data_IF_966848245766
#
_entry.id   IF_966848245766
#
_cell.length_a   1.000
_cell.length_b   1.000
_cell.length_c   1.000
_cell.angle_alpha   90.00
_cell.angle_beta   90.00
_cell.angle_gamma   90.00
#
_symmetry.space_group_name_H-M   'P 1'
#
loop_
_entity.id
_entity.type
_entity.pdbx_description
1 polymer ?
#
# COMPACT_ATOMS: atom_id res chain seq x y z
N UNK A 1 -14.82 -42.28 20.67
CA UNK A 1 -15.36 -40.79 20.26
C UNK A 1 -14.35 -39.37 20.08
N UNK A 2 -13.92 -39.28 19.38
CA UNK A 2 -12.77 -38.45 18.91
C UNK A 2 -13.51 -36.77 18.00
N UNK A 3 -13.83 -35.95 18.60
CA UNK A 3 -14.40 -34.57 18.84
C UNK A 3 -13.23 -33.69 17.41
N UNK A 4 -13.57 -33.69 16.24
CA UNK A 4 -12.97 -33.37 15.52
C UNK A 4 -13.56 -31.57 15.60
N UNK A 5 -12.55 -30.65 15.87
CA UNK A 5 -12.81 -29.45 15.91
C UNK A 5 -12.21 -28.77 14.56
N UNK A 6 -13.92 -28.28 13.87
CA UNK A 6 -13.38 -27.83 12.52
C UNK A 6 -13.20 -26.34 12.75
N UNK A 7 -11.85 -26.04 12.18
CA UNK A 7 -11.12 -24.91 12.25
C UNK A 7 -11.83 -24.00 10.83
N UNK A 8 -13.22 -23.27 11.48
CA UNK A 8 -13.67 -21.96 10.34
C UNK A 8 -12.51 -21.14 10.07
N UNK A 9 -12.30 -21.01 9.19
CA UNK A 9 -11.43 -19.94 9.04
C UNK A 9 -12.54 -18.86 8.18
N UNK A 10 -12.93 -18.00 9.50
CA UNK A 10 -13.80 -16.71 8.95
C UNK A 10 -12.73 -15.75 7.89
N UNK A 11 -13.47 -15.65 6.72
CA UNK A 11 -13.04 -14.93 5.60
C UNK A 11 -13.95 -13.49 5.84
N UNK A 12 -13.36 -12.68 6.59
CA UNK A 12 -13.97 -11.53 6.65
C UNK A 12 -14.18 -10.84 5.35
N UNK A 13 -15.39 -10.56 4.29
CA UNK A 13 -14.95 -9.61 3.25
C UNK A 13 -15.56 -8.63 4.08
N UNK A 14 -15.36 -7.28 3.98
CA UNK A 14 -16.12 -6.18 4.27
C UNK A 14 -16.61 -5.95 2.38
N UNK A 15 -17.77 -6.67 2.31
CA UNK A 15 -18.61 -5.77 0.91
C UNK A 15 -19.38 -4.71 1.11
N UNK A 16 -18.81 -3.53 0.72
CA UNK A 16 -19.79 -2.09 1.42
C UNK A 16 -21.05 -2.49 0.43
N UNK A 17 -22.00 -2.23 1.01
CA UNK A 17 -23.29 -1.98 0.79
C UNK A 17 -23.35 -0.75 -0.19
N UNK A 18 -23.74 -0.93 -1.58
CA UNK A 18 -23.95 0.26 -2.51
C UNK A 18 -25.49 0.50 -2.53
N UNK A 19 -25.76 0.87 -0.89
CA UNK A 19 -26.85 1.72 -0.67
C UNK A 19 -26.50 2.58 0.72
N UNK A 20 -25.44 2.71 1.39
CA UNK A 20 -25.23 3.42 2.38
C UNK A 20 -24.47 4.30 2.27
N UNK A 21 -23.97 5.41 2.26
CA UNK A 21 -22.94 6.51 1.34
C UNK A 21 -21.86 7.25 2.70
N UNK A 22 -21.88 6.41 3.68
CA UNK A 22 -21.04 7.03 4.65
C UNK A 22 -20.42 5.98 5.14
N UNK A 23 -18.98 5.61 4.21
CA UNK A 23 -17.91 5.27 5.35
C UNK A 23 -17.55 5.82 6.54
N UNK A 24 -17.60 5.16 7.30
CA UNK A 24 -17.03 5.39 8.58
C UNK A 24 -15.14 5.48 8.60
N UNK A 25 -15.20 6.31 7.92
CA UNK A 25 -12.95 6.85 8.04
C UNK A 25 -12.61 6.06 9.73
N UNK A 26 -13.30 6.37 10.98
CA UNK A 26 -12.66 6.01 11.84
C UNK A 26 -13.22 4.48 12.01
N UNK A 27 -13.65 3.55 11.47
CA UNK A 27 -13.47 2.36 11.16
C UNK A 27 -12.16 1.79 11.10
N UNK A 28 -11.79 0.48 12.06
CA UNK A 28 -10.56 -0.21 12.16
C UNK A 28 -10.75 -1.73 10.95
N UNK A 29 -10.47 -1.28 10.75
CA UNK A 29 -11.12 -2.93 9.39
C UNK A 29 -10.30 -4.45 10.23
N UNK A 30 -8.98 -3.76 11.15
CA UNK A 30 -8.48 -4.89 11.68
C UNK A 30 -9.53 -5.49 13.20
N UNK A 31 -9.62 -6.58 13.80
CA UNK A 31 -10.00 -7.15 14.64
C UNK A 31 -9.24 -6.85 16.01
N UNK A 32 -8.03 -7.25 15.78
CA UNK A 32 -6.95 -6.84 16.89
C UNK A 32 -5.89 -6.50 16.70
N UNK A 33 -4.47 -5.95 17.10
CA UNK A 33 -3.39 -5.75 17.14
C UNK A 33 -2.76 -4.90 15.80
N UNK A 34 -3.48 -3.65 15.67
CA UNK A 34 -3.39 -2.92 14.72
C UNK A 34 -4.38 -1.98 14.36
N UNK A 35 -4.12 -1.33 13.44
CA UNK A 35 -4.78 -0.11 13.11
C UNK A 35 -5.16 0.12 11.37
N UNK A 36 -6.03 -0.02 10.86
CA UNK A 36 -6.25 0.16 9.76
C UNK A 36 -7.09 0.61 9.49
N UNK A 37 -7.19 1.78 8.98
CA UNK A 37 -8.35 2.71 8.41
C UNK A 37 -8.72 3.02 6.92
N UNK A 38 -9.72 2.56 5.89
CA UNK A 38 -9.90 2.80 4.52
C UNK A 38 -10.74 4.15 4.63
N UNK A 39 -10.67 5.34 3.91
CA UNK A 39 -10.64 6.26 3.87
C UNK A 39 -12.19 6.90 2.17
N UNK A 40 -12.01 5.49 1.82
CA UNK A 40 -12.98 5.58 0.70
C UNK A 40 -12.08 6.44 -0.44
N UNK A 41 -12.66 6.90 -1.57
CA UNK A 41 -11.81 8.24 -2.43
C UNK A 41 -12.08 8.98 -1.79
N UNK A 42 -10.72 9.86 -1.91
CA UNK A 42 -10.54 11.32 -1.02
C UNK A 42 -9.76 12.23 -2.09
N UNK A 43 -10.26 11.61 -3.43
CA UNK A 43 -9.78 12.60 -4.65
C UNK A 43 -11.82 12.43 -5.53
N UNK A 44 -11.46 13.26 -6.34
CA UNK A 44 -12.92 13.41 -7.01
C UNK A 44 -12.23 12.34 -8.35
N UNK A 45 -13.32 11.96 -9.23
CA UNK A 45 -12.85 10.94 -10.57
C UNK A 45 -11.91 11.72 -11.64
N UNK A 46 -12.30 13.49 -11.44
CA UNK A 46 -11.49 13.98 -12.65
C UNK A 46 -9.95 14.37 -12.17
N UNK A 47 -9.98 14.43 -10.73
CA UNK A 47 -8.16 14.54 -10.02
C UNK A 47 -7.20 13.91 -9.91
N UNK A 48 -8.52 12.20 -9.95
CA UNK A 48 -7.80 10.82 -9.53
C UNK A 48 -7.20 10.42 -11.01
N UNK A 49 -8.07 10.86 -12.09
CA UNK A 49 -7.42 10.54 -13.74
C UNK A 49 -6.20 11.47 -14.00
N UNK A 50 -6.40 12.81 -13.94
CA UNK A 50 -5.25 13.58 -14.15
C UNK A 50 -3.90 13.39 -13.12
N UNK A 51 -3.58 13.02 -12.27
CA UNK A 51 -2.92 12.56 -10.71
C UNK A 51 -2.74 11.38 -11.84
N UNK A 52 -3.23 9.85 -11.97
CA UNK A 52 -2.75 8.76 -12.84
C UNK A 52 -2.32 9.36 -13.96
N UNK A 53 -2.75 9.34 -15.33
CA UNK A 53 -2.07 10.42 -16.31
C UNK A 53 -0.51 10.76 -16.00
N UNK A 54 -0.71 11.88 -15.26
CA UNK A 54 0.90 12.59 -14.57
C UNK A 54 1.64 12.09 -14.03
N UNK A 55 1.25 11.02 -13.39
CA UNK A 55 1.86 10.19 -12.88
C UNK A 55 2.96 8.84 -13.62
N UNK A 56 2.21 8.58 -14.82
CA UNK A 56 2.50 7.42 -15.41
C UNK A 56 3.49 7.55 -16.76
N UNK A 57 3.40 9.33 -16.56
CA UNK A 57 4.14 9.94 -17.65
C UNK A 57 5.26 9.91 -17.23
N UNK A 58 5.16 10.95 -15.87
CA UNK A 58 6.68 11.86 -15.11
C UNK A 58 7.14 11.22 -14.58
N UNK A 59 7.28 10.16 -13.65
CA UNK A 59 8.14 9.44 -12.44
C UNK A 59 8.97 8.45 -13.40
N UNK A 60 9.59 8.78 -12.94
CA UNK A 60 11.25 7.66 -13.44
C UNK A 60 10.83 6.72 -13.23
N UNK A 61 9.85 5.42 -13.62
CA UNK A 61 9.78 4.37 -13.11
C UNK A 61 11.39 3.46 -13.82
N UNK A 62 11.68 2.92 -12.35
CA UNK A 62 12.90 1.53 -12.93
C UNK A 62 11.86 0.44 -12.28
N UNK A 63 12.97 -0.70 -12.99
CA UNK A 63 12.71 -1.89 -12.90
C UNK A 63 12.33 -2.45 -11.70
N UNK A 64 12.03 -2.85 -10.64
CA UNK A 64 12.30 -3.50 -9.49
C UNK A 64 13.34 -4.81 -9.42
N UNK A 65 13.72 -4.66 -8.00
CA UNK A 65 14.59 -6.23 -8.39
C UNK A 65 14.44 -6.80 -6.75
N UNK A 66 13.75 -8.06 -7.09
CA UNK A 66 13.89 -8.80 -5.98
C UNK A 66 14.63 -10.31 -5.93
N UNK A 67 15.43 -10.27 -4.52
CA UNK A 67 16.30 -11.57 -4.99
C UNK A 67 14.94 -12.73 -3.61
N UNK A 68 14.58 -13.46 -5.00
CA UNK A 68 14.13 -14.79 -4.60
C UNK A 68 14.70 -16.75 -5.01
N UNK A 69 14.60 -17.14 -3.45
CA UNK A 69 15.62 -18.29 -3.40
C UNK A 69 17.45 -18.09 -3.58
N UNK A 70 17.71 -16.98 -3.13
CA UNK A 70 19.38 -16.38 -3.73
C UNK A 70 19.16 -16.21 -4.76
N UNK A 71 18.47 -16.21 -5.82
CA UNK A 71 18.63 -15.76 -7.45
C UNK A 71 17.90 -14.08 -7.44
N UNK A 72 18.70 -12.91 -8.09
CA UNK A 72 18.21 -11.76 -8.38
C UNK A 72 17.49 -11.83 -9.88
N UNK A 73 15.82 -11.48 -9.20
CA UNK A 73 15.20 -11.12 -10.34
C UNK A 73 14.49 -9.71 -10.55
N UNK A 74 14.95 -9.34 -11.85
CA UNK A 74 14.23 -8.35 -12.46
C UNK A 74 12.72 -8.12 -12.56
N UNK A 75 11.98 -7.36 -11.81
CA UNK A 75 10.24 -8.06 -11.50
C UNK A 75 9.66 -7.23 -13.11
N UNK A 76 8.76 -7.16 -13.40
CA UNK A 76 7.84 -6.41 -14.49
C UNK A 76 7.52 -5.22 -13.51
N UNK A 77 7.10 -5.21 -12.51
CA UNK A 77 6.23 -4.11 -11.71
C UNK A 77 7.71 -3.53 -11.53
N UNK A 78 7.61 -1.93 -12.08
CA UNK A 78 7.89 -0.70 -11.79
C UNK A 78 8.42 0.08 -10.36
N UNK A 79 9.13 0.38 -10.03
CA UNK A 79 8.91 1.78 -8.52
C UNK A 79 9.97 3.02 -8.84
N UNK A 80 9.27 3.53 -7.93
CA UNK A 80 10.70 4.90 -8.18
C UNK A 80 10.15 5.64 -6.60
N UNK A 81 11.44 6.01 -6.20
CA UNK A 81 11.17 6.62 -4.15
C UNK A 81 11.66 8.07 -4.56
N UNK A 82 11.27 8.72 -3.61
CA UNK A 82 10.98 10.28 -3.52
C UNK A 82 11.05 10.26 -2.37
N UNK A 83 11.70 11.79 -1.87
CA UNK A 83 11.79 12.17 -0.05
C UNK A 83 12.05 13.48 -0.27
N UNK A 84 11.95 13.99 1.08
CA UNK A 84 12.47 15.53 2.01
C UNK A 84 14.28 15.53 1.30
N UNK A 85 14.42 14.60 1.45
CA UNK A 85 16.16 14.77 1.26
C UNK A 85 16.68 13.01 0.45
N UNK A 86 17.93 13.23 0.49
CA UNK A 86 18.32 11.76 -0.63
C UNK A 86 18.28 10.97 0.36
N UNK A 87 17.52 10.51 1.01
CA UNK A 87 17.76 9.21 1.78
C UNK A 87 18.42 8.28 0.70
N UNK A 88 19.06 6.84 1.72
CA UNK A 88 19.92 5.93 0.70
C UNK A 88 19.31 4.93 1.53
N UNK A 89 19.07 3.20 0.56
CA UNK A 89 18.73 2.12 1.55
C UNK A 89 19.56 1.66 0.67
N UNK A 90 20.62 0.82 0.69
CA UNK A 90 21.77 -0.27 0.41
C UNK A 90 21.06 -2.10 0.39
N UNK A 91 20.44 -2.72 -0.46
CA UNK A 91 20.11 -4.09 -0.41
C UNK A 91 21.02 -4.30 -1.30
N UNK A 92 21.53 -5.81 -1.31
CA UNK A 92 22.26 -6.52 -2.11
C UNK A 92 23.67 -5.85 -2.48
N UNK A 93 24.58 -5.07 -2.05
CA UNK A 93 25.34 -3.84 -2.97
C UNK A 93 24.52 -2.82 -4.23
N UNK A 94 23.33 -2.77 -3.62
CA UNK A 94 22.80 -1.66 -4.78
C UNK A 94 22.28 -1.02 -3.81
N UNK A 95 22.79 0.20 -3.97
CA UNK A 95 22.65 1.52 -3.36
C UNK A 95 21.28 2.42 -4.03
N UNK A 96 19.94 2.31 -3.83
CA UNK A 96 19.12 3.30 -4.11
C UNK A 96 18.75 4.51 -3.69
N UNK A 97 18.56 5.60 -4.13
CA UNK A 97 18.66 7.05 -3.54
C UNK A 97 17.04 7.58 -4.32
N UNK A 98 16.91 8.21 -2.47
CA UNK A 98 15.55 9.03 -2.97
C UNK A 98 15.93 10.18 -4.11
N UNK A 99 14.70 10.34 -4.96
CA UNK A 99 14.28 11.47 -5.78
C UNK A 99 13.90 12.45 -5.41
N UNK A 100 14.24 14.01 -5.36
CA UNK A 100 13.61 15.18 -4.89
C UNK A 100 12.35 15.27 -5.31
N UNK A 101 11.15 15.51 -4.65
CA UNK A 101 9.41 15.70 -4.93
C UNK A 101 9.49 16.41 -6.01
N UNK A 102 8.05 15.89 -6.96
CA UNK A 102 7.77 17.20 -7.87
C UNK A 102 6.67 17.25 -6.80
N UNK A 103 6.05 18.40 -8.06
CA UNK A 103 5.32 19.31 -7.48
C UNK A 103 3.85 18.56 -7.39
N UNK A 104 3.11 17.51 -8.16
CA UNK A 104 2.11 16.56 -8.10
C UNK A 104 2.50 16.07 -6.65
N UNK A 105 3.61 15.23 -6.75
CA UNK A 105 3.61 14.35 -5.05
C UNK A 105 4.03 14.95 -3.92
N UNK A 106 4.09 16.65 -4.10
CA UNK A 106 3.97 17.09 -2.66
C UNK A 106 2.42 17.89 -2.70
N UNK A 107 1.41 17.62 -3.64
CA UNK A 107 0.13 18.26 -3.63
C UNK A 107 -0.12 16.83 -2.93
N UNK A 108 -0.17 15.88 -3.68
CA UNK A 108 -0.72 14.04 -3.06
C UNK A 108 -0.06 13.82 -1.42
N UNK A 109 1.24 13.99 -1.25
CA UNK A 109 1.79 14.26 -0.15
C UNK A 109 0.83 14.99 1.06
N UNK A 110 0.48 16.13 0.62
CA UNK A 110 -0.28 16.78 1.50
C UNK A 110 -1.90 16.62 1.76
N UNK A 111 -2.30 16.07 0.71
CA UNK A 111 -3.69 15.34 1.31
C UNK A 111 -3.37 14.15 1.81
N UNK A 112 -2.61 13.24 2.04
CA UNK A 112 -2.13 12.62 2.73
C UNK A 112 -1.73 13.00 4.54
N UNK A 113 -1.35 13.87 4.17
CA UNK A 113 -0.87 14.66 5.74
C UNK A 113 -1.90 15.22 6.31
N UNK A 114 -2.81 15.81 5.58
CA UNK A 114 -4.06 16.36 5.98
C UNK A 114 -5.05 15.78 6.56
N UNK A 115 -5.28 14.27 6.03
CA UNK A 115 -6.20 12.97 6.12
C UNK A 115 -5.76 12.15 7.70
N UNK A 116 -4.44 12.27 7.90
CA UNK A 116 -3.62 11.37 8.47
C UNK A 116 -3.03 12.08 9.79
N UNK A 117 -3.22 13.72 9.55
CA UNK A 117 -2.39 14.44 10.97
C UNK A 117 -1.29 14.16 10.57
N UNK A 118 -0.52 13.23 10.01
CA UNK A 118 0.68 13.12 9.95
C UNK A 118 1.58 13.67 9.09
N UNK A 119 3.29 13.81 9.61
CA UNK A 119 4.21 14.05 8.30
C UNK A 119 5.01 13.19 7.96
N UNK A 120 4.65 12.67 6.67
CA UNK A 120 5.12 11.99 5.65
C UNK A 120 6.01 13.07 5.25
N UNK A 121 7.82 12.13 4.76
CA UNK A 121 8.63 12.43 4.40
C UNK A 121 9.22 11.84 3.08
N UNK A 122 8.49 10.50 2.77
CA UNK A 122 8.88 9.64 2.30
C UNK A 122 8.03 9.71 1.40
N UNK A 123 8.25 8.98 -0.14
CA UNK A 123 7.39 7.93 -0.63
C UNK A 123 7.63 6.71 -1.93
N UNK A 124 7.54 5.98 -1.66
CA UNK A 124 7.81 4.46 -2.45
C UNK A 124 6.44 4.50 -3.24
N UNK A 125 6.87 4.39 -4.56
CA UNK A 125 5.56 4.59 -5.77
C UNK A 125 5.73 3.34 -6.61
N UNK A 126 4.65 2.13 -6.36
CA UNK A 126 5.03 0.96 -7.74
C UNK A 126 3.61 0.99 -8.61
N UNK A 127 4.34 0.79 -9.94
CA UNK A 127 3.35 0.13 -10.98
C UNK A 127 3.49 -1.20 -11.04
N UNK A 128 1.96 -1.20 -11.23
CA UNK A 128 2.13 -2.54 -11.83
C UNK A 128 1.17 -2.07 -12.81
N UNK A 129 1.59 -3.47 -14.12
CA UNK A 129 0.56 -3.11 -15.41
C UNK A 129 -0.30 -3.90 -15.80
N UNK A 130 -0.65 -4.78 -15.23
CA UNK A 130 -1.91 -5.35 -15.13
C UNK A 130 -2.16 -6.08 -13.73
N UNK A 131 -3.57 -6.85 -13.67
CA UNK A 131 -3.33 -7.76 -12.65
C UNK A 131 -2.54 -8.82 -12.18
N UNK A 132 -1.73 -9.23 -13.14
CA UNK A 132 -0.73 -10.74 -12.97
C UNK A 132 0.01 -9.97 -12.26
N UNK A 133 0.78 -9.18 -12.43
CA UNK A 133 1.55 -7.81 -11.08
C UNK A 133 0.81 -7.79 -9.80
N UNK A 134 1.73 -8.57 -8.75
CA UNK A 134 1.09 -7.90 -7.62
C UNK A 134 2.18 -7.66 -6.35
N UNK A 135 2.34 -8.15 -5.22
CA UNK A 135 3.06 -7.82 -4.09
C UNK A 135 3.13 -9.36 -3.02
N UNK A 136 3.34 -10.05 -3.25
CA UNK A 136 3.67 -11.12 -2.08
C UNK A 136 3.46 -10.66 -0.17
N UNK A 137 3.14 -11.43 0.36
CA UNK A 137 2.80 -11.37 1.98
C UNK A 137 4.26 -10.47 2.53
N UNK A 138 3.96 -9.82 3.07
CA UNK A 138 4.99 -8.62 3.59
C UNK A 138 4.62 -7.93 4.84
N UNK A 139 5.77 -7.26 5.57
CA UNK A 139 5.19 -5.71 6.20
C UNK A 139 6.42 -4.94 5.90
N UNK A 140 6.03 -3.77 6.27
CA UNK A 140 7.02 -2.75 6.03
C UNK A 140 7.68 -2.09 7.65
N UNK A 141 8.59 -3.14 7.63
CA UNK A 141 8.87 -2.88 9.33
C UNK A 141 10.81 -2.96 9.07
N UNK A 142 11.07 -1.68 8.01
CA UNK A 142 12.87 -1.67 7.42
C UNK A 142 12.84 -0.68 9.12
N UNK A 143 14.07 -1.06 9.27
CA UNK A 143 14.59 0.20 10.78
C UNK A 143 14.57 1.17 10.83
N UNK A 144 14.76 1.88 9.57
CA UNK A 144 15.16 3.11 9.30
C UNK A 144 13.72 3.99 9.48
N UNK A 145 12.49 3.55 8.92
CA UNK A 145 10.92 3.87 9.36
C UNK A 145 10.57 4.06 10.62
N UNK A 146 10.01 5.15 11.11
CA UNK A 146 9.00 5.65 12.31
C UNK A 146 8.89 4.48 13.15
N UNK A 147 9.27 3.78 13.84
CA UNK A 147 8.33 2.64 14.60
C UNK A 147 7.38 3.01 14.97
N UNK A 148 6.06 1.86 14.78
CA UNK A 148 4.58 2.25 14.66
C UNK A 148 4.18 3.61 13.94
N UNK A 149 4.90 4.67 12.99
CA UNK A 149 4.07 5.62 12.20
C UNK A 149 3.47 4.66 11.48
N UNK A 150 2.34 5.95 11.07
CA UNK A 150 1.56 5.98 10.35
C UNK A 150 1.75 5.85 8.83
N UNK A 151 1.25 5.22 8.17
CA UNK A 151 1.60 4.60 6.36
C UNK A 151 0.62 4.84 5.41
N UNK A 152 0.47 5.40 5.02
CA UNK A 152 -0.54 5.99 3.94
C UNK A 152 -0.37 5.41 2.49
N UNK A 153 -1.24 4.81 1.91
CA UNK A 153 -1.34 3.76 0.64
C UNK A 153 -2.57 4.52 -0.35
N UNK A 154 -2.15 5.14 -0.59
CA UNK A 154 -2.92 6.12 -2.01
C UNK A 154 -2.94 5.50 -3.55
N UNK A 155 -4.08 4.66 -4.06
CA UNK A 155 -4.03 4.37 -4.58
C UNK A 155 -5.00 5.05 -6.21
N UNK A 156 -4.15 4.25 -7.05
CA UNK A 156 -4.55 5.20 -8.63
C UNK A 156 -4.91 4.07 -9.87
N UNK A 157 -5.53 4.06 -10.52
CA UNK A 157 -6.42 3.48 -11.34
C UNK A 157 -6.48 2.31 -11.66
N UNK A 158 -6.40 0.93 -11.85
CA UNK A 158 -7.27 -0.07 -11.46
C UNK A 158 -7.92 -0.61 -10.32
N UNK A 159 -8.71 -1.17 -9.90
CA UNK A 159 -8.80 -0.96 -8.59
C UNK A 159 -8.31 -2.10 -8.04
N UNK A 160 -8.15 -2.94 -6.84
CA UNK A 160 -7.33 -4.43 -6.70
C UNK A 160 -7.53 -4.77 -5.43
N UNK A 161 -8.32 -5.85 -5.23
CA UNK A 161 -8.28 -6.54 -3.89
C UNK A 161 -6.87 -6.40 -3.21
N UNK A 162 -6.87 -5.78 -2.27
CA UNK A 162 -5.88 -6.22 -0.99
C UNK A 162 -6.07 -6.40 0.26
N UNK A 163 -5.36 -7.41 0.71
CA UNK A 163 -5.44 -8.25 2.10
C UNK A 163 -4.68 -8.24 3.08
N UNK A 164 -5.01 -8.36 4.19
CA UNK A 164 -3.89 -8.75 5.49
C UNK A 164 -3.99 -9.85 5.93
N UNK A 165 -2.98 -10.08 6.69
CA UNK A 165 -3.18 -11.52 7.65
C UNK A 165 -2.43 -11.58 8.71
N UNK A 166 -3.10 -11.75 9.88
CA UNK A 166 -2.24 -11.85 11.33
C UNK A 166 -1.11 -13.15 11.09
N UNK A 167 -0.39 -12.79 11.78
CA UNK A 167 0.94 -13.41 11.70
C UNK A 167 0.96 -14.53 12.62
N UNK A 168 0.24 -14.35 13.90
CA UNK A 168 -0.31 -15.83 14.07
C UNK A 168 -1.34 -16.61 14.33
N UNK A 169 -2.52 -15.69 14.31
CA UNK A 169 -3.69 -16.30 13.98
C UNK A 169 -4.28 -16.65 12.33
N UNK A 170 -3.66 -16.27 12.09
CA UNK A 170 -3.90 -16.24 10.35
C UNK A 170 -5.15 -15.40 9.51
N UNK A 171 -5.94 -15.17 11.03
CA UNK A 171 -7.07 -14.71 10.41
C UNK A 171 -6.61 -13.38 9.06
N UNK A 172 -7.64 -13.43 8.77
CA UNK A 172 -7.59 -12.72 7.06
C UNK A 172 -8.47 -11.79 6.89
N UNK A 173 -8.33 -10.38 6.69
CA UNK A 173 -9.04 -9.50 6.30
C UNK A 173 -8.94 -8.92 4.90
N UNK A 174 -9.85 -8.19 4.17
CA UNK A 174 -9.38 -7.82 2.34
C UNK A 174 -10.48 -6.30 2.49
N UNK A 175 -10.23 -5.78 1.59
CA UNK A 175 -10.84 -4.57 1.17
C UNK A 175 -10.46 -4.07 -0.62
N UNK A 176 -11.27 -3.50 -1.15
CA UNK A 176 -11.26 -3.36 -2.50
C UNK A 176 -10.83 -1.96 -2.23
N UNK A 177 -9.19 -1.73 -2.33
CA UNK A 177 -8.92 -0.14 -3.11
C UNK A 177 -9.03 -0.06 -4.34
N UNK A 178 -9.72 1.47 -4.27
CA UNK A 178 -10.13 2.16 -5.22
C UNK A 178 -9.73 3.13 -5.97
N UNK A 179 -9.99 3.65 -7.28
CA UNK A 179 -9.32 4.74 -7.71
C UNK A 179 -9.41 6.30 -7.23
N UNK A 180 -8.42 6.76 -6.58
CA UNK A 180 -8.04 7.82 -5.77
C UNK A 180 -8.61 7.61 -4.28
N UNK A 181 -8.44 6.77 -4.02
CA UNK A 181 -8.68 6.06 -2.69
C UNK A 181 -7.31 5.67 -1.50
N UNK A 182 -7.74 6.28 -0.13
CA UNK A 182 -6.77 6.07 0.43
C UNK A 182 -6.38 5.16 1.80
N UNK A 183 -5.81 4.35 1.99
CA UNK A 183 -5.93 3.58 3.13
C UNK A 183 -4.51 3.64 4.09
N UNK A 184 -4.64 3.89 5.49
CA UNK A 184 -3.77 3.76 6.39
C UNK A 184 -3.77 2.66 6.98
N UNK A 185 -2.34 2.60 7.36
CA UNK A 185 -1.67 1.37 8.30
C UNK A 185 -1.28 2.13 9.72
N UNK A 186 -1.38 1.76 10.37
CA UNK A 186 -0.73 2.60 11.54
C UNK A 186 -0.43 1.75 12.82
N UNK A 187 -0.01 2.31 14.17
CA UNK A 187 0.20 1.30 15.52
C UNK A 187 1.30 0.48 15.04
N UNK A 188 0.65 -0.68 15.74
CA UNK A 188 1.09 -2.19 15.83
C UNK A 188 0.98 -3.10 14.75
N UNK A 189 0.32 -2.30 13.59
CA UNK A 189 0.30 -3.15 12.65
C UNK A 189 0.92 -3.58 11.72
N UNK A 190 2.52 -3.14 11.29
CA UNK A 190 3.46 -3.79 10.82
C UNK A 190 4.19 -5.22 11.65
N UNK A 191 3.95 -4.90 13.31
CA UNK A 191 5.04 -6.13 13.95
C UNK A 191 3.67 -7.38 13.85
N UNK A 192 2.36 -7.41 13.44
CA UNK A 192 1.27 -8.26 13.85
C UNK A 192 0.54 -8.79 12.32
N UNK A 193 0.78 -7.67 11.85
CA UNK A 193 -0.26 -8.79 10.07
C UNK A 193 1.05 -8.15 9.00
N UNK A 194 0.39 -8.84 8.07
CA UNK A 194 1.40 -8.71 7.14
C UNK A 194 0.14 -8.35 5.79
N UNK A 195 0.35 -7.87 4.68
CA UNK A 195 -0.29 -7.28 3.96
C UNK A 195 -0.15 -7.85 2.34
N UNK A 196 -0.85 -7.64 1.46
CA UNK A 196 -0.41 -7.99 -0.08
C UNK A 196 -1.47 -7.48 -0.85
N UNK A 197 -0.48 -7.44 -2.04
CA UNK A 197 -1.78 -7.07 -3.25
C UNK A 197 -1.66 -8.90 -4.60
N UNK A 198 -2.61 -9.45 -4.08
CA UNK A 198 -2.80 -10.83 -4.78
C UNK A 198 -2.99 -10.42 -6.25
N UNK A 199 -2.28 -11.36 -6.78
CA UNK A 199 -2.12 -11.17 -8.60
C UNK A 199 -3.73 -11.82 -8.78
N UNK A 200 -4.14 -11.75 -10.08
CA UNK A 200 -4.81 -11.71 -10.88
C UNK A 200 -5.11 -11.45 -12.47
N UNK A 201 -6.06 -12.73 -13.04
CA UNK A 201 -6.23 -12.16 -14.66
C UNK A 201 -7.33 -11.17 -14.79
N UNK A 202 -8.08 -11.30 -13.74
CA UNK A 202 -9.47 -10.87 -14.24
C UNK A 202 -9.28 -8.59 -14.86
N UNK A 203 -8.21 -8.52 -14.40
CA UNK A 203 -7.64 -6.93 -14.50
C UNK A 203 -6.50 -6.76 -15.47
N UNK A 204 -6.40 -6.21 -16.62
CA UNK A 204 -5.20 -5.64 -17.49
C UNK A 204 -5.21 -4.26 -17.85
N UNK A 205 -5.86 -3.37 -16.57
CA UNK A 205 -5.47 -2.23 -16.27
C UNK A 205 -4.58 -1.92 -15.61
N UNK A 206 -3.77 -0.85 -15.74
CA UNK A 206 -2.59 -0.50 -14.65
C UNK A 206 -3.11 0.41 -13.48
N UNK A 207 -2.29 -0.09 -12.61
CA UNK A 207 -2.75 0.21 -11.43
C UNK A 207 -0.93 1.30 -10.71
N UNK A 208 -1.32 2.73 -9.88
CA UNK A 208 -0.19 3.08 -9.60
C UNK A 208 -0.94 3.32 -8.04
N UNK A 209 0.56 2.86 -6.80
CA UNK A 209 0.45 2.82 -5.73
C UNK A 209 1.43 3.65 -4.95
N UNK A 210 0.89 4.80 -4.39
CA UNK A 210 1.61 5.58 -3.23
C UNK A 210 1.84 5.15 -2.51
N UNK A 211 3.01 4.78 -1.25
CA UNK A 211 3.11 4.77 -0.16
C UNK A 211 3.80 5.50 0.41
N UNK A 212 2.81 6.55 1.64
CA UNK A 212 4.03 7.83 1.97
C UNK A 212 3.97 6.87 3.60
N UNK A 213 5.54 7.84 4.14
CA UNK A 213 6.03 7.21 5.40
C UNK A 213 7.05 8.19 5.96
N UNK A 214 7.59 7.81 7.10
CA UNK A 214 7.73 8.36 7.96
C UNK A 214 9.73 8.17 7.86
N UNK A 215 10.72 8.46 7.72
CA UNK A 215 11.78 8.16 7.92
C UNK A 215 12.74 8.86 9.11
N UNK A 216 13.26 7.86 9.65
CA UNK A 216 13.99 8.47 10.90
C UNK A 216 15.75 9.00 10.75
N UNK A 217 16.30 9.36 9.96
CA UNK A 217 17.60 9.39 9.27
C UNK A 217 17.38 10.92 9.33
#
# INVERSE_FOLDING_TARGET
MQNKHSKYFRHIIVSMDLFNDSLDENLNLLPRDGIVNYYGKVLTSQESNYYFECLLQTIEWKNDEAIIFGKRIITKRKVAWYGDQDFEYTYSKTTKRALPWTAELLELKTIADNKTREKYNSCLLNLYHSGEEGMAWHSDAEKDLKQNGAIASLTFGAERKFSFRHKLTKETVSVVLQHGSLLVMAGTTQTHWLHRLPPTKLISKPRINLTFRTILK
#
